data_IF_956914462008
#
_entry.id   IF_956914462008
#
_cell.length_a   1.000
_cell.length_b   1.000
_cell.length_c   1.000
_cell.angle_alpha   90.00
_cell.angle_beta   90.00
_cell.angle_gamma   90.00
#
_symmetry.space_group_name_H-M   'P 1'
#
loop_
_entity.id
_entity.type
_entity.pdbx_description
1 polymer ?
#
# COMPACT_ATOMS: atom_id res chain seq x y z
N UNK A 1 -75.76 8.41 36.68
CA UNK A 1 -76.69 9.57 36.88
C UNK A 1 -76.14 11.29 36.81
N UNK A 2 -77.34 11.76 36.27
CA UNK A 2 -77.29 13.12 35.73
C UNK A 2 -76.10 13.41 34.33
N UNK A 3 -76.73 13.71 33.59
CA UNK A 3 -77.17 14.51 32.57
C UNK A 3 -76.53 16.53 32.98
N UNK A 4 -76.16 17.05 31.87
CA UNK A 4 -77.36 18.20 31.68
C UNK A 4 -76.77 18.75 29.87
N UNK A 5 -77.85 18.74 28.87
CA UNK A 5 -77.27 18.96 28.08
C UNK A 5 -77.69 20.19 28.04
N UNK A 6 -77.08 21.29 27.54
CA UNK A 6 -76.92 22.92 27.03
C UNK A 6 -76.76 22.98 25.54
N UNK A 7 -78.12 23.40 24.52
CA UNK A 7 -77.78 23.46 23.24
C UNK A 7 -78.43 24.62 23.25
N UNK A 8 -77.61 26.01 22.40
CA UNK A 8 -77.82 27.34 22.20
C UNK A 8 -77.39 27.79 20.83
N UNK A 9 -77.66 27.86 19.92
CA UNK A 9 -78.11 28.90 18.52
C UNK A 9 -76.80 29.37 17.80
N UNK A 10 -76.76 29.29 16.74
CA UNK A 10 -76.19 29.52 15.28
C UNK A 10 -76.48 31.16 15.23
N UNK A 11 -75.43 31.88 14.67
CA UNK A 11 -75.75 33.18 13.99
C UNK A 11 -74.79 33.27 12.88
N UNK A 12 -74.80 33.23 11.82
CA UNK A 12 -74.51 33.41 10.69
C UNK A 12 -74.23 34.54 10.25
N UNK A 13 -72.85 35.06 10.37
CA UNK A 13 -72.37 36.27 9.61
C UNK A 13 -71.68 35.95 8.10
N UNK A 14 -72.23 36.28 7.03
CA UNK A 14 -71.41 36.35 6.20
C UNK A 14 -70.58 37.62 5.94
N UNK A 15 -69.07 37.56 6.23
CA UNK A 15 -68.57 38.91 5.41
C UNK A 15 -67.37 38.09 4.61
N UNK A 16 -67.88 38.86 3.26
CA UNK A 16 -66.53 39.29 2.36
C UNK A 16 -65.80 39.97 2.75
N UNK A 17 -64.59 39.19 2.59
CA UNK A 17 -63.13 39.59 2.86
C UNK A 17 -62.36 39.69 1.18
N UNK A 18 -62.29 40.39 0.57
CA UNK A 18 -61.47 40.07 -0.41
C UNK A 18 -59.78 40.29 0.18
N UNK A 19 -59.03 39.61 -0.26
CA UNK A 19 -57.74 39.12 -0.17
C UNK A 19 -57.16 39.62 -1.86
N UNK A 20 -55.54 40.54 -1.32
CA UNK A 20 -55.42 41.03 -2.46
C UNK A 20 -54.37 39.46 -2.60
N UNK A 21 -53.58 38.97 -4.10
CA UNK A 21 -53.31 37.87 -4.66
C UNK A 21 -51.45 38.56 -4.38
N UNK A 22 -50.71 38.05 -3.14
CA UNK A 22 -49.46 38.43 -3.21
C UNK A 22 -48.60 37.15 -3.73
N UNK A 23 -48.25 37.67 -4.81
CA UNK A 23 -47.52 36.77 -5.18
C UNK A 23 -46.36 36.47 -4.35
N UNK A 24 -45.75 35.26 -3.32
CA UNK A 24 -44.63 34.90 -2.44
C UNK A 24 -44.35 34.15 -3.60
N UNK A 25 -42.65 35.11 -3.99
CA UNK A 25 -41.77 34.62 -4.59
C UNK A 25 -40.86 33.70 -3.17
N UNK A 26 -41.32 32.44 -3.11
CA UNK A 26 -40.43 31.68 -2.69
C UNK A 26 -38.73 31.11 -3.35
N UNK A 27 -38.08 32.24 -2.90
CA UNK A 27 -36.80 31.72 -2.79
C UNK A 27 -36.04 30.45 -1.99
N UNK A 28 -36.00 29.57 -2.98
CA UNK A 28 -35.90 28.55 -2.88
C UNK A 28 -33.99 28.59 -2.44
N UNK A 29 -33.80 28.55 -0.87
CA UNK A 29 -32.54 29.04 -0.33
C UNK A 29 -31.96 27.59 -0.68
N UNK A 30 -30.70 27.61 -1.66
CA UNK A 30 -30.15 26.97 -2.34
C UNK A 30 -29.10 26.21 -0.44
N UNK A 31 -29.60 25.33 -0.17
CA UNK A 31 -28.73 24.56 1.24
C UNK A 31 -27.18 23.75 0.41
N UNK A 32 -26.02 24.92 0.77
CA UNK A 32 -24.93 24.87 -0.26
C UNK A 32 -24.59 23.40 0.99
N UNK A 33 -24.77 21.84 0.21
CA UNK A 33 -24.06 20.96 1.01
C UNK A 33 -22.87 20.45 1.57
N UNK A 34 -22.20 20.31 2.77
CA UNK A 34 -21.36 20.80 3.76
C UNK A 34 -20.25 20.93 2.81
N UNK A 35 -19.18 21.63 2.86
CA UNK A 35 -17.90 22.14 2.28
C UNK A 35 -17.13 20.44 1.66
N UNK A 36 -17.06 20.49 0.14
CA UNK A 36 -16.49 19.46 0.09
C UNK A 36 -15.02 19.47 0.64
N UNK A 37 -14.58 18.79 1.41
CA UNK A 37 -13.43 18.74 2.01
C UNK A 37 -12.00 18.72 0.52
N UNK A 38 -11.25 19.65 0.51
CA UNK A 38 -10.60 19.40 -0.67
C UNK A 38 -9.79 18.64 -0.25
N UNK A 39 -9.04 17.42 -1.26
CA UNK A 39 -8.08 16.64 -1.30
C UNK A 39 -6.64 17.05 -1.16
N UNK A 40 -6.11 16.48 -0.12
CA UNK A 40 -4.78 17.03 0.25
C UNK A 40 -3.75 17.06 -0.72
N UNK A 41 -2.79 18.69 -0.67
CA UNK A 41 -2.03 18.22 -1.86
C UNK A 41 -0.77 17.43 -1.20
N UNK A 42 0.08 17.26 -2.55
CA UNK A 42 1.34 16.36 -2.23
C UNK A 42 2.22 17.82 -1.56
N UNK A 43 2.42 18.50 -1.85
CA UNK A 43 3.01 19.43 -0.73
C UNK A 43 2.82 19.95 1.04
N UNK A 44 1.45 19.14 1.17
CA UNK A 44 1.24 18.70 2.57
C UNK A 44 1.69 17.80 3.17
N UNK A 45 1.35 16.47 2.53
CA UNK A 45 2.08 15.27 2.34
C UNK A 45 3.41 14.74 2.84
N UNK A 46 4.02 15.73 2.09
CA UNK A 46 5.57 15.90 2.41
C UNK A 46 5.94 16.94 3.26
N UNK A 47 5.09 17.47 3.31
CA UNK A 47 5.48 18.37 4.78
C UNK A 47 5.37 17.27 5.87
N UNK A 48 4.15 16.44 6.12
CA UNK A 48 3.74 15.65 6.89
C UNK A 48 4.85 14.95 7.25
N UNK A 49 5.39 13.96 6.18
CA UNK A 49 6.63 13.32 6.12
C UNK A 49 7.87 13.87 6.64
N UNK A 50 8.30 14.76 6.21
CA UNK A 50 9.52 15.33 6.71
C UNK A 50 9.46 15.95 8.17
N UNK A 51 8.31 16.53 8.68
CA UNK A 51 8.28 16.80 10.29
C UNK A 51 8.10 15.60 11.37
N UNK A 52 6.80 14.52 10.59
CA UNK A 52 7.05 13.04 11.70
C UNK A 52 8.64 12.76 11.52
N UNK A 53 9.05 12.89 10.31
CA UNK A 53 10.23 11.73 10.22
C UNK A 53 11.54 12.45 11.32
N UNK A 54 12.04 13.58 11.41
CA UNK A 54 12.47 14.38 12.03
C UNK A 54 12.11 14.40 13.42
N UNK A 55 10.72 14.38 14.00
CA UNK A 55 10.54 14.20 15.73
C UNK A 55 10.52 12.52 16.12
N UNK A 56 10.97 11.71 14.93
CA UNK A 56 11.10 9.89 15.39
C UNK A 56 12.07 9.56 15.10
N UNK A 57 12.94 10.75 14.70
CA UNK A 57 14.44 10.43 13.82
C UNK A 57 14.75 9.44 12.85
N UNK A 58 13.64 9.36 12.22
CA UNK A 58 13.33 8.58 10.73
C UNK A 58 13.54 8.94 9.84
N UNK A 59 14.57 8.49 8.59
CA UNK A 59 15.42 8.72 7.37
C UNK A 59 14.29 9.61 6.38
N UNK A 60 14.54 10.51 6.58
CA UNK A 60 13.32 11.64 5.52
C UNK A 60 13.00 10.67 4.25
N UNK A 61 13.90 10.16 3.00
CA UNK A 61 13.44 9.39 2.36
C UNK A 61 13.06 7.84 2.57
N UNK A 62 13.69 7.28 3.09
CA UNK A 62 12.47 6.44 3.88
C UNK A 62 11.48 6.30 4.06
N UNK A 63 10.97 6.74 4.82
CA UNK A 63 9.49 7.05 5.56
C UNK A 63 8.95 7.52 4.20
N UNK A 64 9.21 8.82 3.21
CA UNK A 64 8.46 9.17 2.15
C UNK A 64 7.94 7.64 1.14
N UNK A 65 9.26 6.92 0.98
CA UNK A 65 8.93 5.49 0.53
C UNK A 65 8.21 4.84 0.92
N UNK A 66 8.45 4.62 2.17
CA UNK A 66 7.45 3.63 2.91
C UNK A 66 5.91 4.29 3.03
N UNK A 67 5.76 5.65 2.84
CA UNK A 67 3.94 5.99 2.89
C UNK A 67 3.59 5.99 1.27
N UNK A 68 4.47 6.43 0.29
CA UNK A 68 4.50 6.16 -0.70
C UNK A 68 3.84 4.76 -1.42
N UNK A 69 4.68 3.59 -0.95
CA UNK A 69 4.80 2.68 -1.17
C UNK A 69 3.52 1.74 -0.90
N UNK A 70 2.83 2.03 0.26
CA UNK A 70 1.59 1.78 1.23
C UNK A 70 0.56 2.61 0.20
N UNK A 71 0.40 3.67 -0.63
CA UNK A 71 -0.92 4.41 -0.84
C UNK A 71 -0.86 5.10 -2.14
N UNK A 72 0.57 5.13 -2.59
CA UNK A 72 1.06 6.24 -3.37
C UNK A 72 0.60 7.55 -3.36
N UNK A 73 0.49 7.64 -1.95
CA UNK A 73 0.05 9.05 -1.76
C UNK A 73 -1.71 9.52 -1.88
N UNK A 74 -2.14 8.14 -1.89
CA UNK A 74 -3.84 8.04 -2.18
C UNK A 74 -4.44 7.86 -0.57
N UNK A 75 -4.59 9.30 0.10
CA UNK A 75 -5.36 8.95 1.00
C UNK A 75 -6.85 8.31 1.37
N UNK A 76 -7.64 8.35 0.46
CA UNK A 76 -8.82 7.19 0.59
C UNK A 76 -8.70 5.47 0.24
N UNK A 77 -7.36 5.90 -0.07
CA UNK A 77 -7.05 4.11 -0.50
C UNK A 77 -7.08 2.94 0.58
N UNK A 78 -8.12 2.30 0.11
CA UNK A 78 -8.21 0.67 0.68
C UNK A 78 -8.13 -0.55 0.07
N UNK A 79 -7.04 -1.30 0.50
CA UNK A 79 -6.70 -2.56 -0.01
C UNK A 79 -7.76 -3.85 0.21
N UNK A 80 -7.57 -5.05 -0.47
CA UNK A 80 -8.31 -5.85 -0.49
C UNK A 80 -8.84 -6.56 0.76
N UNK A 81 -7.92 -6.53 1.68
CA UNK A 81 -7.46 -6.78 2.72
C UNK A 81 -8.09 -6.02 3.84
N UNK A 82 -8.58 -4.38 3.76
CA UNK A 82 -9.13 -3.93 4.44
C UNK A 82 -8.31 -2.80 5.08
N UNK A 83 -6.53 -2.70 4.69
CA UNK A 83 -5.77 -1.98 5.23
C UNK A 83 -6.67 -0.47 4.66
N UNK A 84 -6.25 0.80 5.35
CA UNK A 84 -7.29 2.02 4.73
C UNK A 84 -6.07 3.28 4.75
N UNK A 85 -6.41 4.25 4.65
CA UNK A 85 -5.62 5.49 3.61
C UNK A 85 -4.35 5.31 3.31
N UNK A 86 -3.79 6.94 4.26
CA UNK A 86 -2.05 6.71 3.03
C UNK A 86 -1.37 5.99 3.93
N UNK A 87 -1.75 5.73 4.90
CA UNK A 87 -0.66 4.68 5.42
C UNK A 87 -0.67 3.61 5.73
N UNK A 88 -1.92 3.00 5.06
CA UNK A 88 -2.64 1.68 4.97
C UNK A 88 -2.55 0.74 6.32
N UNK A 89 -3.13 1.58 7.59
CA UNK A 89 -3.35 1.08 8.82
C UNK A 89 -4.55 -0.22 8.50
N UNK A 90 -4.07 -1.24 8.95
CA UNK A 90 -5.19 -2.70 9.42
C UNK A 90 -6.43 -1.94 10.25
N UNK A 91 -7.55 -1.79 10.32
CA UNK A 91 -8.57 -1.15 11.52
C UNK A 91 -8.26 -1.84 12.60
N UNK A 92 -8.18 -2.83 13.10
CA UNK A 92 -7.17 -3.62 14.21
C UNK A 92 -6.18 -2.31 15.04
N UNK A 93 -5.58 -2.31 14.00
CA UNK A 93 -3.61 -1.61 14.24
C UNK A 93 -3.71 -0.26 14.70
N UNK A 94 -5.09 0.34 13.87
CA UNK A 94 -5.47 1.59 14.20
C UNK A 94 -6.19 2.12 15.40
N UNK A 95 -6.92 0.79 15.89
CA UNK A 95 -7.76 1.02 17.13
C UNK A 95 -6.83 0.83 17.97
N UNK A 96 -5.66 0.18 18.22
CA UNK A 96 -4.98 -0.34 18.64
C UNK A 96 -3.77 1.29 19.32
N UNK A 97 -3.51 1.89 18.20
CA UNK A 97 -2.91 3.06 18.29
C UNK A 97 -3.61 4.66 18.49
N UNK A 98 -4.65 4.08 18.54
CA UNK A 98 -5.59 5.52 18.85
C UNK A 98 -5.94 5.96 18.12
N UNK A 99 -5.91 5.59 16.84
CA UNK A 99 -5.78 6.17 15.39
C UNK A 99 -7.39 6.39 14.87
N UNK A 100 -8.16 7.44 14.97
CA UNK A 100 -9.65 7.70 14.55
C UNK A 100 -9.64 8.02 13.45
N UNK A 101 -8.99 8.33 12.68
CA UNK A 101 -9.77 8.72 11.41
C UNK A 101 -8.46 7.84 10.44
N UNK A 102 -7.80 7.23 9.80
CA UNK A 102 -6.87 6.58 8.95
C UNK A 102 -6.89 7.57 7.51
N UNK A 103 -8.28 8.02 7.12
CA UNK A 103 -8.11 8.65 6.01
C UNK A 103 -7.47 9.97 6.01
N UNK A 104 -7.39 10.61 7.13
CA UNK A 104 -7.06 11.68 7.63
C UNK A 104 -5.68 11.60 7.70
N UNK A 105 -4.86 12.39 6.86
CA UNK A 105 -3.29 12.55 6.60
C UNK A 105 -3.03 12.74 7.72
N UNK A 106 -3.61 13.96 8.44
CA UNK A 106 -2.92 14.63 9.72
C UNK A 106 -3.00 13.97 11.13
N UNK A 107 -3.52 12.96 11.32
CA UNK A 107 -3.75 11.28 11.71
C UNK A 107 -2.84 10.68 11.72
N UNK A 108 -2.87 9.94 10.29
CA UNK A 108 -2.38 8.70 9.85
C UNK A 108 -0.98 8.82 10.03
N UNK A 109 -0.66 10.09 9.25
CA UNK A 109 1.20 10.40 9.31
C UNK A 109 1.97 10.09 10.24
N UNK A 110 1.48 11.02 11.33
CA UNK A 110 2.14 10.85 12.91
C UNK A 110 2.30 9.66 13.26
N UNK A 111 0.81 8.69 13.76
CA UNK A 111 0.32 7.65 13.86
C UNK A 111 1.54 6.69 13.07
N UNK A 112 1.78 6.77 11.68
CA UNK A 112 2.91 5.60 11.05
C UNK A 112 4.01 6.35 11.51
N UNK A 113 4.67 7.30 11.81
CA UNK A 113 5.80 7.53 12.21
C UNK A 113 6.22 6.97 13.53
N UNK A 114 4.98 7.33 14.34
CA UNK A 114 5.12 6.17 15.98
C UNK A 114 5.07 4.93 16.03
N UNK A 115 4.45 4.62 15.11
CA UNK A 115 4.49 3.24 15.31
C UNK A 115 5.66 2.42 14.20
N UNK A 116 6.14 3.19 13.71
CA UNK A 116 7.70 2.68 13.03
C UNK A 116 8.69 3.00 13.95
N UNK A 117 8.16 3.76 14.41
CA UNK A 117 9.57 4.06 15.50
C UNK A 117 9.81 3.07 17.08
N UNK A 118 8.43 2.93 16.98
CA UNK A 118 8.15 1.45 18.19
C UNK A 118 8.59 0.34 17.70
N UNK A 119 8.26 0.03 16.24
CA UNK A 119 8.99 -1.34 15.48
C UNK A 119 10.33 -1.19 15.52
N UNK A 120 10.99 -0.51 15.12
CA UNK A 120 12.67 -0.02 14.75
C UNK A 120 13.17 -0.15 16.51
N UNK A 121 12.52 0.48 17.73
CA UNK A 121 12.77 -0.02 19.02
C UNK A 121 13.02 -1.33 19.25
N UNK A 122 11.79 -2.60 18.53
CA UNK A 122 11.69 -3.58 19.09
C UNK A 122 12.54 -4.59 18.24
N UNK A 123 12.75 -4.41 16.58
CA UNK A 123 13.46 -4.93 15.77
C UNK A 123 14.81 -4.46 15.68
N UNK A 124 15.63 -3.33 16.02
CA UNK A 124 16.69 -2.72 16.29
C UNK A 124 17.08 -1.92 15.58
N UNK A 125 16.66 -2.14 14.26
CA UNK A 125 16.91 -1.22 12.31
C UNK A 125 15.36 -0.51 11.96
N UNK A 126 15.62 -0.28 10.68
CA UNK A 126 14.43 0.65 10.08
C UNK A 126 14.16 -0.78 9.23
N UNK A 127 15.07 -1.34 8.59
CA UNK A 127 14.46 -2.09 7.92
C UNK A 127 14.54 -3.44 8.42
N UNK A 128 14.17 -3.85 9.32
CA UNK A 128 13.27 -4.77 10.46
C UNK A 128 12.04 -4.03 10.13
N UNK A 129 12.13 -2.92 10.89
CA UNK A 129 10.83 -2.38 11.01
C UNK A 129 9.93 -2.05 10.14
N UNK A 130 10.39 -2.15 8.87
CA UNK A 130 9.50 -1.84 7.19
C UNK A 130 9.08 -3.27 7.30
N UNK A 131 9.92 -4.56 7.46
CA UNK A 131 9.48 -5.94 7.41
C UNK A 131 7.88 -6.14 8.83
N UNK A 132 8.34 -5.33 9.56
CA UNK A 132 7.53 -5.11 10.54
C UNK A 132 5.59 -4.90 10.20
N UNK A 133 6.39 -3.63 9.96
CA UNK A 133 5.28 -2.97 9.51
C UNK A 133 4.39 -3.72 8.19
N UNK A 134 4.87 -3.66 7.20
CA UNK A 134 3.97 -4.57 6.48
C UNK A 134 3.78 -6.09 6.76
N UNK A 135 3.94 -6.90 7.61
CA UNK A 135 3.97 -8.35 7.69
C UNK A 135 3.61 -8.58 8.88
N UNK A 136 3.17 -7.37 9.88
CA UNK A 136 3.40 -7.58 11.66
C UNK A 136 4.54 -8.10 12.02
N UNK A 137 4.78 -8.13 13.09
CA UNK A 137 5.27 -7.78 14.18
C UNK A 137 5.42 -9.34 15.00
N UNK A 138 4.52 -10.01 14.86
CA UNK A 138 4.94 -11.47 15.24
C UNK A 138 5.52 -12.22 14.14
N UNK A 139 5.38 -12.03 13.09
CA UNK A 139 5.97 -12.78 11.94
C UNK A 139 7.19 -12.45 11.63
N UNK A 140 7.43 -11.15 11.88
CA UNK A 140 9.40 -11.06 11.74
C UNK A 140 10.37 -11.47 12.78
N UNK A 141 9.54 -11.59 14.17
CA UNK A 141 9.78 -12.18 15.53
C UNK A 141 9.84 -13.72 15.12
N UNK A 142 8.90 -14.08 14.65
CA UNK A 142 9.12 -16.32 13.91
C UNK A 142 10.30 -16.02 12.89
N UNK A 143 9.91 -15.48 12.20
CA UNK A 143 11.22 -15.73 10.87
C UNK A 143 12.81 -15.07 11.83
N UNK A 144 12.95 -14.53 12.35
CA UNK A 144 13.95 -13.91 12.99
C UNK A 144 14.42 -15.38 14.17
N UNK A 145 13.61 -15.54 14.85
CA UNK A 145 13.88 -16.80 15.79
C UNK A 145 13.75 -18.20 15.39
N UNK A 146 12.97 -18.75 14.38
CA UNK A 146 12.79 -19.45 13.54
C UNK A 146 13.69 -19.97 12.30
N UNK A 147 14.16 -18.82 11.35
CA UNK A 147 14.53 -18.89 9.94
C UNK A 147 13.05 -19.06 8.84
N UNK A 148 13.70 -19.39 8.26
CA UNK A 148 12.03 -19.38 6.89
C UNK A 148 13.06 -18.43 5.98
N UNK A 149 11.54 -17.78 5.79
CA UNK A 149 11.18 -16.78 4.64
C UNK A 149 9.76 -15.54 5.16
N UNK A 150 10.12 -14.24 4.96
CA UNK A 150 9.46 -13.66 4.64
C UNK A 150 7.96 -13.61 3.38
N UNK A 151 6.75 -13.43 3.43
CA UNK A 151 6.16 -13.14 2.17
C UNK A 151 6.85 -12.33 1.53
N UNK A 152 6.60 -13.17 0.11
CA UNK A 152 7.39 -12.35 -1.08
C UNK A 152 7.03 -10.92 -0.69
N UNK A 153 6.08 -10.56 -0.67
CA UNK A 153 5.38 -9.27 -0.77
C UNK A 153 5.90 -8.53 0.31
N UNK A 154 6.40 -9.00 1.56
CA UNK A 154 7.16 -8.13 2.52
C UNK A 154 9.03 -8.07 1.89
N UNK A 155 9.34 -8.89 1.91
CA UNK A 155 10.98 -9.26 0.84
C UNK A 155 10.81 -7.88 -0.10
N UNK A 156 9.76 -7.66 -1.04
CA UNK A 156 9.39 -7.02 -2.08
C UNK A 156 9.45 -5.01 -1.60
N UNK A 157 8.86 -5.42 -0.68
CA UNK A 157 8.40 -4.03 0.41
C UNK A 157 9.41 -3.24 0.85
N UNK A 158 10.54 -4.44 1.40
CA UNK A 158 11.70 -3.65 2.76
C UNK A 158 12.95 -3.56 1.56
N UNK A 159 12.99 -3.88 0.06
CA UNK A 159 13.84 -4.32 -0.85
C UNK A 159 13.54 -2.75 -1.67
N UNK A 160 12.45 -2.31 -1.74
CA UNK A 160 12.06 -1.28 -2.53
C UNK A 160 11.91 -0.18 -2.03
N UNK A 161 12.47 -0.15 -0.41
CA UNK A 161 12.21 1.37 0.51
C UNK A 161 13.46 1.61 0.54
N UNK A 162 14.32 0.36 0.81
CA UNK A 162 15.68 0.42 1.60
C UNK A 162 16.67 0.12 0.56
N UNK A 163 16.60 -0.88 -0.72
CA UNK A 163 17.44 -0.88 -1.61
C UNK A 163 18.42 -1.98 -1.09
N UNK A 164 17.19 -2.66 -0.07
CA UNK A 164 18.24 -3.77 0.33
C UNK A 164 17.58 -5.21 1.11
N UNK A 165 17.84 -6.41 0.57
CA UNK A 165 17.05 -7.54 1.14
C UNK A 165 16.82 -7.41 2.70
N UNK A 166 15.60 -8.14 3.23
CA UNK A 166 15.20 -7.98 4.86
C UNK A 166 16.42 -8.86 5.41
N UNK A 167 16.80 -9.96 4.86
CA UNK A 167 18.15 -10.66 5.09
C UNK A 167 19.19 -9.90 5.98
N UNK A 168 19.52 -9.14 4.86
CA UNK A 168 20.43 -8.26 5.71
C UNK A 168 20.72 -7.03 6.54
N UNK A 169 19.49 -7.12 7.02
CA UNK A 169 18.89 -5.82 8.07
C UNK A 169 18.63 -7.41 9.44
N UNK A 170 18.32 -8.75 9.07
CA UNK A 170 18.67 -9.25 10.33
C UNK A 170 20.36 -9.66 10.52
N UNK A 171 21.18 -9.67 9.56
CA UNK A 171 22.57 -9.71 9.51
C UNK A 171 23.06 -8.51 10.94
N UNK A 172 22.04 -7.52 10.70
CA UNK A 172 22.71 -6.36 11.53
C UNK A 172 23.24 -4.99 10.87
N UNK A 173 23.05 -5.04 9.32
CA UNK A 173 22.59 -4.14 8.37
C UNK A 173 22.13 -2.70 8.93
N UNK A 174 22.59 -1.73 8.68
CA UNK A 174 21.50 -0.42 9.05
C UNK A 174 20.97 0.31 7.95
N UNK A 175 20.04 1.16 7.58
CA UNK A 175 19.78 1.52 6.37
C UNK A 175 20.60 2.44 5.94
N UNK A 176 20.67 2.83 4.92
CA UNK A 176 21.55 3.54 4.58
C UNK A 176 20.68 5.00 3.81
N UNK A 177 21.57 5.96 4.53
CA UNK A 177 20.49 6.95 3.95
C UNK A 177 20.39 7.68 2.03
N UNK A 178 19.54 7.07 1.19
CA UNK A 178 19.27 6.96 -0.09
C UNK A 178 18.15 7.64 -0.40
N UNK A 179 18.81 9.72 -0.61
CA UNK A 179 17.83 10.52 -1.44
C UNK A 179 16.88 9.59 -2.52
N UNK A 180 15.62 10.20 -2.28
CA UNK A 180 14.60 10.35 -3.51
C UNK A 180 15.29 10.15 -4.97
N UNK A 181 15.64 11.41 -4.92
CA UNK A 181 16.18 11.70 -5.98
C UNK A 181 17.82 12.09 -5.65
N UNK A 182 18.70 12.01 -6.41
CA UNK A 182 20.60 12.45 -5.88
C UNK A 182 20.56 13.83 -6.53
N UNK A 183 19.86 14.55 -6.87
CA UNK A 183 20.01 15.76 -7.58
C UNK A 183 19.22 16.87 -7.01
N UNK A 184 18.14 16.64 -5.86
CA UNK A 184 17.26 17.47 -5.71
C UNK A 184 17.38 17.71 -3.60
N UNK A 185 16.66 18.33 -3.45
CA UNK A 185 16.39 18.59 -1.93
C UNK A 185 15.51 17.68 -1.81
N UNK A 186 15.29 17.38 -0.52
CA UNK A 186 13.93 16.58 -0.32
C UNK A 186 12.80 16.92 -0.54
N UNK A 187 12.30 18.06 -0.28
CA UNK A 187 11.12 18.57 -0.57
C UNK A 187 10.86 18.61 -1.88
N UNK A 188 11.51 18.77 -2.52
CA UNK A 188 11.35 19.02 -4.07
C UNK A 188 11.43 17.30 -4.72
N UNK A 189 12.23 16.21 -4.21
CA UNK A 189 11.94 15.44 -4.51
C UNK A 189 10.72 14.17 -4.41
N UNK A 190 10.49 14.96 -3.20
CA UNK A 190 8.95 14.28 -2.46
C UNK A 190 7.61 14.57 -3.40
N UNK A 191 7.94 15.97 -3.79
CA UNK A 191 6.99 16.55 -4.22
C UNK A 191 6.87 15.92 -5.64
N UNK A 192 7.85 15.49 -6.24
CA UNK A 192 7.69 14.57 -7.69
C UNK A 192 6.79 13.12 -7.63
N UNK A 193 7.21 12.91 -6.46
CA UNK A 193 6.53 10.91 -6.55
C UNK A 193 5.19 11.46 -7.07
N UNK A 194 4.70 10.43 -7.78
CA UNK A 194 3.33 10.60 -8.37
C UNK A 194 2.19 10.26 -7.55
N UNK A 195 1.01 10.78 -7.39
CA UNK A 195 0.08 10.49 -6.81
C UNK A 195 -1.01 9.52 -7.49
N UNK A 196 -0.73 8.46 -7.46
CA UNK A 196 -1.76 7.60 -8.15
C UNK A 196 -3.08 7.00 -7.70
N UNK A 197 -4.01 7.95 -7.51
CA UNK A 197 -5.67 7.79 -7.34
C UNK A 197 -5.81 6.45 -7.83
N UNK A 198 -5.91 5.04 -7.20
CA UNK A 198 -6.52 4.04 -7.94
C UNK A 198 -8.12 4.17 -7.21
N UNK A 199 -8.94 3.78 -7.36
CA UNK A 199 -10.31 3.06 -6.95
C UNK A 199 -9.95 2.15 -5.89
N UNK A 200 -8.51 1.16 -6.07
CA UNK A 200 -8.09 -0.51 -5.94
C UNK A 200 -7.00 0.09 -6.15
N UNK A 201 -5.75 0.39 -5.36
CA UNK A 201 -4.64 -0.03 -5.15
C UNK A 201 -4.87 -1.68 -4.73
N UNK A 202 -4.51 -2.86 -5.48
CA UNK A 202 -4.37 -3.83 -4.79
C UNK A 202 -2.75 -3.84 -4.13
N UNK A 203 -2.91 -3.80 -2.84
CA UNK A 203 -2.00 -4.72 -2.29
C UNK A 203 -2.26 -6.23 -2.89
N UNK A 204 -3.02 -6.10 -3.92
CA UNK A 204 -2.77 -7.77 -4.30
C UNK A 204 -1.80 -8.57 -4.07
N UNK A 205 -1.77 -9.38 -3.53
CA UNK A 205 -1.55 -10.42 -3.59
C UNK A 205 -2.28 -11.12 -4.71
N UNK A 206 -0.94 -10.26 -6.09
CA UNK A 206 -1.10 -10.66 -6.99
C UNK A 206 -0.79 -12.35 -6.56
N UNK A 207 -2.25 -13.20 -7.21
CA UNK A 207 -2.24 -14.60 -6.93
C UNK A 207 -0.81 -15.13 -8.06
N UNK A 208 0.09 -15.80 -7.49
CA UNK A 208 0.76 -16.11 -8.75
C UNK A 208 0.26 -17.08 -9.55
N UNK A 209 -0.38 -16.58 -11.01
CA UNK A 209 -0.51 -17.37 -11.82
C UNK A 209 -0.13 -19.08 -11.32
N UNK A 210 -0.87 -19.73 -11.54
CA UNK A 210 -1.04 -21.23 -10.71
C UNK A 210 0.68 -22.38 -11.83
N UNK A 211 0.95 -21.26 -12.72
CA UNK A 211 1.86 -21.61 -13.50
C UNK A 211 3.20 -20.92 -13.98
N UNK A 212 4.06 -20.88 -14.18
CA UNK A 212 5.23 -20.30 -14.04
C UNK A 212 6.84 -20.91 -14.76
N UNK A 213 7.74 -20.32 -15.39
CA UNK A 213 8.80 -21.10 -15.06
C UNK A 213 9.88 -20.18 -14.63
N UNK A 214 10.88 -21.33 -14.04
CA UNK A 214 12.21 -20.38 -13.48
C UNK A 214 13.03 -20.27 -14.34
N UNK A 215 13.53 -19.02 -14.56
CA UNK A 215 14.50 -18.42 -16.01
C UNK A 215 15.88 -18.16 -15.18
N UNK A 216 16.20 -18.01 -13.62
CA UNK A 216 17.45 -18.23 -12.99
C UNK A 216 17.22 -18.09 -11.28
N UNK A 217 18.15 -18.35 -10.59
CA UNK A 217 18.20 -18.18 -9.16
C UNK A 217 19.61 -18.16 -8.55
N UNK A 218 19.52 -17.28 -7.71
CA UNK A 218 20.83 -17.20 -6.76
C UNK A 218 20.65 -16.87 -5.10
N UNK A 219 21.88 -17.15 -4.45
CA UNK A 219 21.78 -17.05 -3.10
C UNK A 219 21.47 -15.53 -2.56
N UNK A 220 21.70 -14.59 -3.57
CA UNK A 220 21.69 -13.26 -2.99
C UNK A 220 20.77 -12.84 -4.20
N UNK A 221 19.78 -12.06 -3.81
CA UNK A 221 18.53 -11.57 -4.23
C UNK A 221 18.83 -10.09 -5.42
N UNK A 222 20.10 -9.60 -5.10
CA UNK A 222 20.62 -8.39 -5.94
C UNK A 222 21.34 -9.03 -7.07
N UNK A 223 21.80 -10.24 -6.62
CA UNK A 223 22.44 -11.54 -8.16
C UNK A 223 21.40 -12.14 -9.29
N UNK A 224 20.20 -12.17 -8.26
CA UNK A 224 19.21 -12.88 -9.01
C UNK A 224 18.18 -11.87 -9.91
N UNK A 225 18.01 -10.69 -9.46
CA UNK A 225 17.75 -9.52 -10.46
C UNK A 225 18.66 -9.07 -11.16
N UNK A 226 20.14 -9.27 -10.97
CA UNK A 226 20.86 -8.73 -12.45
C UNK A 226 21.20 -9.55 -13.41
N UNK A 227 20.80 -10.95 -12.96
CA UNK A 227 20.43 -11.93 -13.74
C UNK A 227 19.54 -11.77 -15.18
N UNK A 228 18.63 -11.51 -14.28
CA UNK A 228 17.44 -11.21 -14.83
C UNK A 228 17.36 -10.11 -15.89
N UNK A 229 18.04 -8.90 -15.54
CA UNK A 229 18.03 -7.75 -16.46
C UNK A 229 18.95 -8.55 -17.46
N UNK A 230 19.85 -9.10 -17.24
CA UNK A 230 21.10 -10.13 -18.37
C UNK A 230 20.56 -10.96 -19.40
N UNK A 231 19.13 -11.80 -18.70
CA UNK A 231 18.23 -12.78 -19.35
C UNK A 231 17.46 -12.04 -20.03
N UNK A 232 16.60 -10.73 -19.85
CA UNK A 232 15.94 -9.77 -20.58
C UNK A 232 16.85 -9.24 -21.99
N UNK A 233 17.86 -8.74 -21.17
CA UNK A 233 18.73 -8.56 -22.43
C UNK A 233 19.05 -9.15 -23.78
N UNK A 234 19.64 -10.39 -23.30
CA UNK A 234 20.06 -11.10 -24.35
C UNK A 234 18.46 -11.74 -24.83
N UNK A 235 17.53 -12.07 -24.64
CA UNK A 235 16.28 -13.07 -24.71
C UNK A 235 15.32 -12.07 -24.53
N UNK A 236 15.26 -10.45 -25.50
CA UNK A 236 14.37 -9.45 -25.33
C UNK A 236 12.93 -10.27 -25.89
N UNK A 237 12.88 -10.78 -27.12
CA UNK A 237 12.27 -11.14 -28.36
C UNK A 237 11.08 -11.89 -27.66
N UNK A 238 11.80 -13.00 -26.62
CA UNK A 238 10.81 -13.96 -25.68
C UNK A 238 10.55 -13.33 -24.17
N UNK A 239 11.38 -12.46 -23.19
CA UNK A 239 11.05 -11.87 -22.26
C UNK A 239 10.83 -10.47 -22.26
N UNK A 240 10.70 -9.57 -22.98
CA UNK A 240 10.45 -8.38 -23.11
C UNK A 240 8.60 -7.84 -22.15
N UNK A 241 7.59 -8.92 -22.61
CA UNK A 241 6.53 -9.00 -22.12
C UNK A 241 6.28 -9.33 -21.36
N UNK A 242 7.14 -9.57 -19.77
CA UNK A 242 7.19 -10.46 -18.91
C UNK A 242 7.61 -9.37 -17.93
N UNK A 243 7.00 -9.59 -16.66
CA UNK A 243 7.45 -8.84 -15.35
C UNK A 243 8.14 -10.44 -14.03
N UNK A 244 9.14 -9.93 -13.68
CA UNK A 244 9.32 -11.24 -12.96
C UNK A 244 9.22 -11.03 -12.15
N UNK A 245 8.83 -12.38 -11.04
CA UNK A 245 8.57 -12.56 -9.96
C UNK A 245 9.97 -13.53 -9.17
N UNK A 246 10.76 -11.93 -8.41
CA UNK A 246 11.59 -12.98 -7.80
C UNK A 246 11.53 -13.17 -6.38
N UNK A 247 11.11 -14.55 -5.90
CA UNK A 247 10.89 -15.10 -4.62
C UNK A 247 12.15 -16.47 -4.12
N UNK A 248 11.75 -15.80 -2.82
CA UNK A 248 13.06 -16.95 -2.31
C UNK A 248 12.34 -18.76 -2.02
N UNK A 249 13.20 -19.51 -2.30
CA UNK A 249 12.41 -20.91 -2.58
C UNK A 249 13.37 -21.67 -1.60
N UNK A 250 12.78 -22.52 -0.91
CA UNK A 250 13.76 -23.91 -0.46
C UNK A 250 14.51 -24.85 -1.37
N UNK A 251 15.50 -24.84 -1.71
CA UNK A 251 16.24 -25.99 -2.73
C UNK A 251 16.09 -27.27 -1.38
N UNK A 252 16.49 -28.50 -2.41
CA UNK A 252 16.61 -29.81 -1.64
C UNK A 252 18.61 -29.67 -1.17
N UNK A 253 19.06 -28.66 -2.04
CA UNK A 253 20.49 -28.71 -1.48
C UNK A 253 20.65 -27.79 -0.25
N UNK A 254 19.77 -27.80 0.84
CA UNK A 254 20.16 -27.36 2.17
C UNK A 254 19.25 -25.92 2.04
N UNK A 255 19.47 -25.56 3.99
CA UNK A 255 18.90 -25.02 4.69
C UNK A 255 18.81 -23.19 3.90
N UNK A 256 19.81 -23.16 3.27
CA UNK A 256 19.69 -21.33 2.40
C UNK A 256 18.88 -22.03 1.04
N UNK A 257 17.75 -21.10 1.10
CA UNK A 257 17.09 -21.26 0.15
C UNK A 257 17.67 -20.31 -1.07
N UNK A 258 17.27 -20.32 -2.26
CA UNK A 258 17.91 -19.43 -3.08
C UNK A 258 16.64 -18.68 -3.94
N UNK A 259 16.89 -16.90 -4.15
CA UNK A 259 16.03 -16.32 -4.87
C UNK A 259 16.02 -16.88 -5.88
N UNK A 260 15.18 -17.56 -6.64
CA UNK A 260 14.21 -17.59 -8.04
C UNK A 260 13.85 -16.91 -8.55
N UNK A 261 14.35 -16.18 -10.07
CA UNK A 261 13.23 -15.94 -11.15
C UNK A 261 12.65 -16.18 -11.85
N UNK A 262 11.42 -16.39 -11.62
CA UNK A 262 10.47 -17.00 -12.09
C UNK A 262 9.74 -15.84 -13.23
N UNK A 263 8.69 -16.26 -14.20
CA UNK A 263 7.72 -15.29 -14.95
C UNK A 263 6.22 -16.89 -14.99
N UNK A 264 5.37 -15.75 -14.55
CA UNK A 264 4.39 -16.49 -14.03
C UNK A 264 3.78 -16.45 -15.67
N UNK A 265 2.87 -17.99 -15.42
CA UNK A 265 1.92 -18.06 -16.41
C UNK A 265 0.73 -18.67 -16.54
N UNK A 266 -0.53 -18.68 -16.78
CA UNK A 266 -1.89 -18.95 -16.35
C UNK A 266 -2.37 -20.52 -16.76
N UNK A 267 -1.70 -21.36 -17.68
CA UNK A 267 -1.67 -23.04 -17.29
C UNK A 267 -0.17 -23.48 -17.83
N UNK A 268 -0.26 -24.75 -17.53
CA UNK A 268 0.93 -25.54 -17.81
C UNK A 268 1.55 -25.32 -19.65
N UNK A 269 0.35 -24.91 -20.33
CA UNK A 269 0.91 -25.15 -21.96
C UNK A 269 1.58 -23.75 -21.93
N UNK A 270 0.95 -22.64 -21.40
CA UNK A 270 1.44 -21.49 -21.61
C UNK A 270 2.96 -21.59 -21.39
N UNK A 271 3.67 -21.85 -20.10
CA UNK A 271 4.70 -22.08 -19.02
C UNK A 271 5.74 -23.14 -20.43
N UNK A 272 5.28 -24.12 -20.50
CA UNK A 272 5.97 -24.98 -21.49
C UNK A 272 6.04 -23.79 -22.84
N UNK A 273 5.20 -23.62 -23.71
CA UNK A 273 5.72 -22.34 -24.92
C UNK A 273 6.46 -21.57 -24.37
N UNK A 274 6.40 -20.86 -23.41
CA UNK A 274 7.20 -20.26 -23.04
C UNK A 274 8.66 -20.46 -23.01
N UNK A 275 8.86 -21.69 -22.20
CA UNK A 275 10.23 -22.66 -21.92
C UNK A 275 10.63 -22.59 -23.67
N UNK A 276 10.22 -23.41 -24.45
CA UNK A 276 10.51 -23.84 -25.23
C UNK A 276 10.60 -22.58 -26.45
N UNK A 277 10.71 -21.36 -26.18
CA UNK A 277 11.00 -20.54 -27.09
C UNK A 277 11.98 -20.11 -26.40
N UNK A 278 12.13 -19.86 -25.13
CA UNK A 278 13.57 -19.46 -24.64
C UNK A 278 14.70 -20.62 -24.75
N UNK A 279 14.74 -21.68 -24.76
CA UNK A 279 15.19 -22.70 -25.32
C UNK A 279 15.65 -22.98 -26.24
N UNK A 280 14.90 -22.64 -27.47
CA UNK A 280 14.98 -22.43 -28.96
C UNK A 280 16.35 -21.09 -29.29
N UNK A 281 15.64 -20.41 -28.01
CA UNK A 281 17.01 -19.36 -28.34
C UNK A 281 18.19 -19.30 -27.42
N UNK A 282 18.56 -20.51 -27.50
CA UNK A 282 19.64 -20.69 -26.39
C UNK A 282 19.75 -20.42 -24.96
N UNK A 283 18.50 -20.33 -24.24
CA UNK A 283 18.40 -20.12 -23.18
C UNK A 283 17.62 -21.05 -22.07
N UNK A 284 18.28 -20.98 -20.40
CA UNK A 284 17.81 -22.06 -20.14
C UNK A 284 16.37 -21.71 -18.72
N UNK A 285 15.26 -22.97 -18.46
CA UNK A 285 14.42 -22.60 -17.55
C UNK A 285 14.01 -23.90 -17.19
N UNK A 286 12.80 -24.31 -16.26
CA UNK A 286 12.30 -24.74 -15.38
C UNK A 286 10.85 -24.75 -15.56
N UNK A 287 9.84 -25.63 -15.99
CA UNK A 287 8.34 -25.36 -15.73
C UNK A 287 8.08 -25.66 -14.27
N UNK A 288 7.08 -25.20 -13.82
CA UNK A 288 6.99 -25.28 -12.29
C UNK A 288 5.35 -24.70 -11.80
N UNK A 289 4.85 -25.38 -11.13
CA UNK A 289 3.61 -25.00 -10.56
C UNK A 289 3.97 -24.28 -9.37
N UNK A 290 3.00 -22.82 -9.45
CA UNK A 290 3.28 -22.00 -8.30
C UNK A 290 2.17 -22.28 -7.13
N UNK A 291 3.12 -22.63 -5.74
CA UNK A 291 1.96 -22.79 -4.99
C UNK A 291 2.17 -21.64 -3.92
#
# INVERSE_FOLDING_TARGET
MNRYRCSIAVILISQLFSLPSGIVSSHAASEAGPPEKKAPSVGRICQLISTNADAHGIPRDFFARLIWKESRFDHNAVSPVGAEGIAQFMPYTAKERGLANPFDIEQAIPASASFLRDLKSAFGNWGLAAAAYNAGAGRVSNWMRSGGFLPLETENYVLDITGAPADDFAAGKEVTNRPLDPKLAFDEACKRLPVIRSATIPMSRVKPKPWGIQVAGNFRRSAAANQWTRLRRQFGAVLSGHNPVISRIRTPMGRRGIYAVRIDADSRSEANSICAKLRAAGGACIVLRNR
#
